data_IF_277305960154
#
_entry.id   IF_277305960154
#
_cell.length_a   1.000
_cell.length_b   1.000
_cell.length_c   1.000
_cell.angle_alpha   90.00
_cell.angle_beta   90.00
_cell.angle_gamma   90.00
#
_symmetry.space_group_name_H-M   'P 1'
#
loop_
_entity.id
_entity.type
_entity.pdbx_description
1 polymer ?
#
# COMPACT_ATOMS: atom_id res chain seq x y z
N UNK A 1 -40.80 40.51 49.97
CA UNK A 1 -39.39 40.51 50.21
C UNK A 1 -39.30 39.98 48.74
N UNK A 2 -38.24 40.47 48.38
CA UNK A 2 -37.73 40.56 46.92
C UNK A 2 -36.97 39.42 46.52
N UNK A 3 -36.67 37.86 46.19
CA UNK A 3 -35.66 36.96 45.87
C UNK A 3 -35.53 37.01 44.34
N UNK A 4 -35.09 38.14 43.89
CA UNK A 4 -33.65 38.02 42.19
C UNK A 4 -33.91 36.42 41.53
N UNK A 5 -34.88 37.08 40.37
CA UNK A 5 -34.59 36.19 38.99
C UNK A 5 -32.94 35.88 38.89
N UNK A 6 -32.46 34.93 39.30
CA UNK A 6 -31.05 34.66 38.41
C UNK A 6 -31.77 33.92 36.90
N UNK A 7 -30.71 34.99 36.25
CA UNK A 7 -31.17 34.60 34.33
C UNK A 7 -29.69 34.02 34.31
N UNK A 8 -30.09 32.74 33.79
CA UNK A 8 -29.52 32.12 32.83
C UNK A 8 -28.72 32.30 31.57
N UNK A 9 -28.44 33.62 31.32
CA UNK A 9 -27.87 34.08 29.26
C UNK A 9 -26.79 32.74 29.43
N UNK A 10 -27.23 31.61 28.67
CA UNK A 10 -26.67 30.96 27.72
C UNK A 10 -25.87 31.24 26.28
N UNK A 11 -25.23 32.32 26.57
CA UNK A 11 -24.56 33.21 25.38
C UNK A 11 -23.66 31.22 24.57
N UNK A 12 -24.33 30.85 23.66
CA UNK A 12 -23.67 29.83 22.66
C UNK A 12 -23.15 30.13 21.48
N UNK A 13 -21.91 31.06 21.78
CA UNK A 13 -20.81 31.62 20.96
C UNK A 13 -21.05 30.34 19.44
N UNK A 14 -21.75 30.80 18.36
CA UNK A 14 -21.85 29.64 17.60
C UNK A 14 -20.60 30.45 16.13
N UNK A 15 -19.31 29.49 17.03
CA UNK A 15 -18.31 29.20 16.17
C UNK A 15 -18.82 28.86 14.41
N UNK A 16 -19.24 29.50 13.82
CA UNK A 16 -19.31 28.91 12.63
C UNK A 16 -17.40 28.82 12.36
N UNK A 17 -17.31 27.82 12.56
CA UNK A 17 -15.72 27.56 11.51
C UNK A 17 -16.25 27.40 10.18
N UNK A 18 -15.31 28.04 9.61
CA UNK A 18 -15.24 28.11 7.89
C UNK A 18 -14.78 26.91 7.48
N UNK A 19 -15.86 26.47 6.42
CA UNK A 19 -15.96 25.01 6.02
C UNK A 19 -14.19 25.45 5.67
N UNK A 20 -13.15 24.74 6.11
CA UNK A 20 -11.89 24.21 5.46
C UNK A 20 -12.32 23.37 4.13
N UNK A 21 -12.00 24.09 3.57
CA UNK A 21 -11.70 23.58 1.96
C UNK A 21 -12.32 21.92 1.41
N UNK A 22 -13.20 22.10 1.23
CA UNK A 22 -13.53 20.99 0.74
C UNK A 22 -13.29 20.47 0.09
N UNK A 23 -12.54 19.16 0.25
CA UNK A 23 -11.44 18.88 -0.74
C UNK A 23 -11.97 18.12 -1.91
N UNK A 24 -13.05 18.44 -2.61
CA UNK A 24 -13.16 18.10 -3.72
C UNK A 24 -13.17 16.45 -3.88
N UNK A 25 -13.06 15.69 -3.03
CA UNK A 25 -13.00 14.05 -4.03
C UNK A 25 -13.73 14.17 -5.20
N UNK A 26 -12.49 14.36 -5.86
CA UNK A 26 -12.51 14.25 -7.32
C UNK A 26 -12.84 12.75 -6.85
N UNK A 27 -13.95 12.30 -7.89
CA UNK A 27 -14.38 11.14 -7.54
C UNK A 27 -13.07 10.90 -8.94
N UNK A 28 -12.05 10.04 -8.28
CA UNK A 28 -10.61 9.98 -9.15
C UNK A 28 -11.05 8.02 -8.78
N UNK A 29 -11.96 7.64 -10.49
CA UNK A 29 -12.56 6.95 -10.55
C UNK A 29 -11.75 5.87 -10.70
N UNK A 30 -11.15 4.75 -9.63
CA UNK A 30 -10.75 4.31 -9.53
C UNK A 30 -10.51 3.07 -10.38
N UNK A 31 -9.90 2.73 -11.46
CA UNK A 31 -9.74 1.62 -12.51
C UNK A 31 -9.00 0.56 -12.48
N UNK A 32 -8.93 -0.07 -11.24
CA UNK A 32 -8.34 -1.22 -11.18
C UNK A 32 -7.93 -2.67 -12.42
N UNK A 33 -7.05 -3.41 -12.61
CA UNK A 33 -7.13 -3.81 -13.24
C UNK A 33 -7.19 -5.58 -12.63
N UNK A 34 -7.87 -5.66 -12.54
CA UNK A 34 -8.04 -6.96 -11.61
C UNK A 34 -7.21 -8.18 -12.11
N UNK A 35 -6.66 -8.36 -13.65
CA UNK A 35 -6.39 -9.38 -13.64
C UNK A 35 -4.83 -9.22 -13.63
N UNK A 36 -4.04 -8.28 -13.81
CA UNK A 36 -3.20 -7.24 -12.94
C UNK A 36 -2.82 -7.89 -11.64
N UNK A 37 -4.33 -7.87 -10.69
CA UNK A 37 -4.00 -7.52 -9.58
C UNK A 37 -3.80 -9.23 -9.05
N UNK A 38 -4.48 -10.03 -9.70
CA UNK A 38 -4.35 -11.67 -9.50
C UNK A 38 -3.33 -12.16 -9.66
N UNK A 39 -2.28 -11.61 -10.62
CA UNK A 39 -1.10 -11.86 -10.99
C UNK A 39 -0.14 -11.67 -10.27
N UNK A 40 -0.12 -10.49 -9.55
CA UNK A 40 0.44 -9.58 -8.97
C UNK A 40 0.76 -10.35 -7.51
N UNK A 41 -0.75 -10.54 -6.95
CA UNK A 41 -0.79 -11.19 -5.58
C UNK A 41 -0.38 -12.76 -5.82
N UNK A 42 -0.56 -13.13 -7.03
CA UNK A 42 -0.32 -14.44 -7.19
C UNK A 42 1.67 -14.83 -7.31
N UNK A 43 2.41 -14.01 -7.54
CA UNK A 43 3.66 -14.32 -7.56
C UNK A 43 4.06 -13.53 -5.87
N UNK A 44 3.73 -12.38 -5.41
CA UNK A 44 3.57 -12.83 -3.92
C UNK A 44 3.83 -13.73 -3.14
N UNK A 45 2.41 -14.55 -3.19
CA UNK A 45 2.07 -15.75 -2.25
C UNK A 45 2.98 -16.93 -3.52
N UNK A 46 3.80 -16.90 -4.51
CA UNK A 46 5.03 -17.95 -4.70
C UNK A 46 5.85 -17.56 -3.55
N UNK A 47 6.48 -16.32 -3.67
CA UNK A 47 7.83 -15.63 -3.12
C UNK A 47 7.31 -16.50 -1.25
N UNK A 48 6.18 -15.67 -0.85
CA UNK A 48 6.12 -15.62 0.14
C UNK A 48 6.20 -17.49 1.00
N UNK A 49 5.57 -18.26 0.12
CA UNK A 49 5.84 -20.02 0.00
C UNK A 49 7.09 -20.34 0.02
N UNK A 50 8.07 -20.06 -0.74
CA UNK A 50 9.15 -20.37 -1.28
C UNK A 50 10.45 -19.71 -0.83
N UNK A 51 10.21 -18.30 0.10
CA UNK A 51 11.47 -17.81 0.30
C UNK A 51 12.14 -18.48 1.60
N UNK A 52 11.79 -19.17 2.59
CA UNK A 52 12.41 -19.99 3.52
C UNK A 52 12.60 -21.45 3.54
N UNK A 53 12.05 -22.05 2.20
CA UNK A 53 11.88 -23.49 1.60
C UNK A 53 12.94 -23.53 0.82
N UNK A 54 12.62 -22.66 -0.65
CA UNK A 54 13.42 -23.31 -1.75
C UNK A 54 13.34 -22.36 -2.89
N UNK A 55 14.27 -21.49 -3.02
CA UNK A 55 14.45 -20.44 -3.88
C UNK A 55 14.64 -20.38 -5.17
N UNK A 56 13.65 -21.81 -5.77
CA UNK A 56 14.12 -22.28 -6.75
C UNK A 56 13.98 -21.09 -8.13
N UNK A 57 13.68 -21.76 -9.05
CA UNK A 57 13.42 -21.12 -10.68
C UNK A 57 12.57 -20.03 -10.38
N UNK A 58 10.92 -20.44 -9.63
CA UNK A 58 9.74 -19.63 -9.88
C UNK A 58 9.79 -18.72 -8.69
N UNK A 59 10.42 -18.99 -7.86
CA UNK A 59 10.72 -17.72 -6.70
C UNK A 59 11.83 -16.51 -7.35
N UNK A 60 12.59 -17.19 -8.31
CA UNK A 60 13.43 -16.27 -9.10
C UNK A 60 12.46 -15.24 -10.62
N UNK A 61 11.93 -15.97 -10.54
CA UNK A 61 10.67 -15.44 -11.95
C UNK A 61 9.66 -14.43 -11.57
N UNK A 62 9.31 -15.11 -10.22
CA UNK A 62 8.67 -14.17 -9.24
C UNK A 62 8.71 -12.90 -8.80
N UNK A 63 10.38 -12.81 -8.13
CA UNK A 63 10.95 -11.86 -7.78
C UNK A 63 11.08 -10.49 -9.36
N UNK A 64 11.56 -11.60 -10.15
CA UNK A 64 12.05 -10.28 -11.66
C UNK A 64 10.56 -10.15 -12.26
N UNK A 65 9.47 -10.73 -11.93
CA UNK A 65 7.87 -9.89 -11.92
C UNK A 65 7.91 -9.10 -11.31
N UNK A 66 7.87 -8.85 -9.83
CA UNK A 66 7.74 -7.76 -8.68
C UNK A 66 8.53 -6.36 -9.24
N UNK A 67 9.96 -7.12 -9.19
CA UNK A 67 10.56 -6.04 -9.75
C UNK A 67 10.66 -5.51 -10.78
N UNK A 68 9.80 -5.34 -11.84
CA UNK A 68 9.03 -3.92 -13.12
C UNK A 68 8.36 -2.99 -12.59
N UNK A 69 7.91 -3.43 -11.12
CA UNK A 69 7.25 -2.75 -10.69
C UNK A 69 7.34 -1.76 -9.34
N UNK A 70 7.82 -2.74 -8.65
CA UNK A 70 8.31 -2.18 -7.03
C UNK A 70 9.89 -2.62 -6.77
N UNK A 71 10.59 -2.01 -6.11
CA UNK A 71 12.23 -2.34 -5.52
C UNK A 71 12.20 -3.58 -5.29
N UNK A 72 13.04 -4.52 -5.65
CA UNK A 72 13.45 -6.09 -5.23
C UNK A 72 14.73 -5.53 -4.76
N UNK A 73 15.43 -6.01 -3.59
CA UNK A 73 16.97 -5.72 -3.30
C UNK A 73 17.39 -6.87 -3.59
N UNK A 74 17.93 -7.06 -4.81
CA UNK A 74 18.72 -8.44 -5.63
C UNK A 74 19.83 -8.42 -5.11
N UNK A 75 20.56 -7.10 -4.87
CA UNK A 75 22.19 -7.01 -4.43
C UNK A 75 21.93 -7.57 -3.30
N UNK A 76 21.23 -7.82 -2.33
CA UNK A 76 21.23 -8.75 -1.30
C UNK A 76 21.04 -10.35 -1.32
N UNK A 77 21.14 -11.10 -2.63
CA UNK A 77 21.53 -12.08 -2.99
C UNK A 77 22.67 -12.46 -3.28
N UNK A 78 23.63 -11.06 -3.69
CA UNK A 78 24.99 -11.20 -4.38
C UNK A 78 26.27 -12.07 -2.67
N UNK A 79 25.26 -12.26 -1.84
CA UNK A 79 25.79 -13.45 -0.77
C UNK A 79 26.42 -14.50 -1.12
N UNK A 80 27.32 -14.85 -0.25
CA UNK A 80 27.95 -16.14 -0.53
C UNK A 80 26.89 -17.25 -0.58
N UNK A 81 25.60 -17.63 -0.15
CA UNK A 81 24.66 -18.09 -0.10
C UNK A 81 23.85 -18.36 -1.45
N UNK A 82 23.86 -17.16 -2.45
CA UNK A 82 23.44 -16.85 -3.29
C UNK A 82 21.50 -16.80 -3.19
N UNK A 83 21.52 -16.80 -1.72
CA UNK A 83 19.62 -16.59 -1.87
C UNK A 83 19.33 -15.26 -1.06
N UNK A 84 18.34 -14.70 -1.30
CA UNK A 84 17.74 -13.59 -0.65
C UNK A 84 17.17 -13.73 0.68
N UNK A 85 17.56 -12.87 1.50
CA UNK A 85 17.56 -12.85 3.05
C UNK A 85 16.01 -12.64 3.67
N UNK A 86 15.73 -13.21 4.28
CA UNK A 86 14.45 -13.48 5.22
C UNK A 86 14.19 -12.02 5.41
N UNK A 87 14.94 -11.36 6.49
CA UNK A 87 15.17 -9.93 6.87
C UNK A 87 14.90 -8.83 5.43
N UNK A 88 15.43 -9.10 4.51
CA UNK A 88 15.16 -8.30 2.83
C UNK A 88 14.24 -8.72 2.66
N UNK A 89 13.49 -9.77 2.47
CA UNK A 89 11.97 -10.20 1.88
C UNK A 89 11.01 -9.54 2.72
N UNK A 90 10.90 -9.55 4.49
CA UNK A 90 10.19 -8.54 5.41
C UNK A 90 10.10 -7.53 4.67
N UNK A 91 11.12 -6.43 4.62
CA UNK A 91 10.93 -5.01 3.93
C UNK A 91 10.32 -5.10 3.00
N UNK A 92 10.91 -5.83 1.62
CA UNK A 92 10.72 -5.36 0.31
C UNK A 92 8.81 -5.83 0.37
N UNK A 93 8.95 -6.96 1.01
CA UNK A 93 7.33 -7.84 1.43
C UNK A 93 6.73 -6.45 1.21
N UNK A 94 6.92 -5.55 2.53
CA UNK A 94 5.98 -4.66 2.85
C UNK A 94 5.85 -3.21 1.58
N UNK A 95 7.48 -3.05 0.72
CA UNK A 95 6.94 -1.87 0.06
C UNK A 95 6.26 -2.64 -1.30
N UNK A 96 6.17 -3.77 -1.58
CA UNK A 96 5.67 -4.38 -2.59
C UNK A 96 3.83 -4.53 -2.23
N UNK A 97 3.35 -4.39 -1.68
CA UNK A 97 1.86 -4.39 -1.05
C UNK A 97 1.62 -2.52 -0.96
N UNK A 98 2.63 -1.79 -0.61
CA UNK A 98 2.31 -0.33 -0.78
C UNK A 98 2.50 0.32 -2.12
N UNK A 99 3.52 -0.55 -2.68
CA UNK A 99 3.59 0.41 -4.08
C UNK A 99 2.36 -0.29 -4.70
N UNK A 100 1.51 -1.41 -4.65
CA UNK A 100 0.65 -2.30 -5.06
C UNK A 100 -0.83 -1.25 -4.60
N UNK A 101 -1.26 -1.07 -3.46
CA UNK A 101 -2.30 -0.28 -2.58
C UNK A 101 -1.92 1.62 -3.44
N UNK A 102 -0.65 2.06 -3.80
CA UNK A 102 -0.69 3.34 -4.14
C UNK A 102 -1.42 3.22 -5.38
N UNK A 103 -0.90 2.42 -6.15
CA UNK A 103 -0.97 2.25 -8.10
C UNK A 103 -2.44 1.53 -8.35
N UNK A 104 -3.06 0.88 -7.46
CA UNK A 104 -4.11 -0.14 -7.97
C UNK A 104 -4.94 0.83 -9.23
N UNK A 105 -4.93 1.96 -8.79
CA UNK A 105 -6.43 3.03 -9.39
C UNK A 105 -5.89 3.36 -10.92
N UNK A 106 -4.50 3.07 -11.41
CA UNK A 106 -4.12 3.63 -12.24
C UNK A 106 -4.60 2.81 -13.89
N UNK A 107 -4.90 1.64 -13.59
CA UNK A 107 -5.32 0.65 -14.70
C UNK A 107 -3.92 0.12 -15.36
N UNK A 108 -2.85 -0.65 -13.93
CA UNK A 108 -1.68 -1.16 -14.35
C UNK A 108 -1.42 -1.85 -15.27
N UNK A 109 -0.65 -1.83 -16.32
CA UNK A 109 -0.74 -2.91 -17.26
C UNK A 109 0.86 -3.66 -17.23
N UNK A 110 0.61 -4.80 -18.01
CA UNK A 110 1.62 -5.43 -17.59
C UNK A 110 3.05 -4.46 -18.64
N UNK A 111 4.21 -4.87 -17.71
CA UNK A 111 5.14 -4.52 -18.71
C UNK A 111 5.96 -5.36 -19.53
N UNK A 112 6.07 -5.69 -20.75
CA UNK A 112 6.52 -6.65 -21.71
C UNK A 112 8.08 -7.05 -21.10
N UNK A 113 8.34 -7.94 -21.62
CA UNK A 113 9.99 -8.35 -21.38
C UNK A 113 10.83 -7.63 -22.20
#
# INVERSE_FOLDING_TARGET
MKQNTSIFILLIFINCSTPNKIFSQEKVDCIENLQFKKEFFHRVKIIDSLVYRNQNKEFKKSLGFISKYSHVSFEDTANYTGLYPGSTFIKDRKGWIEWYEKNKCNNIQFKKK
#
